data_IF_298924655910
#
_entry.id   IF_298924655910
#
_cell.length_a   1.000
_cell.length_b   1.000
_cell.length_c   1.000
_cell.angle_alpha   90.00
_cell.angle_beta   90.00
_cell.angle_gamma   90.00
#
_symmetry.space_group_name_H-M   'P 1'
#
loop_
_entity.id
_entity.type
_entity.pdbx_description
1 polymer ?
#
# COMPACT_ATOMS: atom_id res chain seq x y z
N UNK A 1 -2.76 0.57 13.86
CA UNK A 1 -3.58 -0.41 13.39
C UNK A 1 -3.01 0.23 12.09
N UNK A 2 -3.41 -0.92 11.12
CA UNK A 2 -3.19 -0.29 9.55
C UNK A 2 -4.43 -1.33 8.30
N UNK A 3 -5.72 -0.75 8.94
CA UNK A 3 -6.66 -1.52 8.80
C UNK A 3 -6.92 -1.10 6.99
N UNK A 4 -6.84 -0.18 6.68
CA UNK A 4 -6.76 0.58 5.01
C UNK A 4 -6.34 -0.36 4.50
N UNK A 5 -4.74 0.14 4.91
CA UNK A 5 -4.01 -1.07 4.52
C UNK A 5 -3.77 -2.53 4.10
N UNK A 6 -4.61 -3.24 5.14
CA UNK A 6 -4.73 -4.61 5.22
C UNK A 6 -6.35 -4.60 3.60
N UNK A 7 -7.03 -3.46 3.66
CA UNK A 7 -7.73 -4.18 2.76
C UNK A 7 -7.15 -3.73 1.31
N UNK A 8 -6.67 -2.71 1.13
CA UNK A 8 -5.88 -2.27 -0.37
C UNK A 8 -5.32 -3.82 -0.26
N UNK A 9 -4.24 -4.51 0.52
CA UNK A 9 -3.75 -5.95 0.25
C UNK A 9 -4.42 -7.13 -0.34
N UNK A 10 -5.71 -7.06 0.96
CA UNK A 10 -6.66 -8.18 0.28
C UNK A 10 -7.75 -8.12 -0.71
N UNK A 11 -8.03 -6.72 -1.09
CA UNK A 11 -8.40 -6.41 -2.44
C UNK A 11 -8.22 -6.25 -3.28
N UNK A 12 -6.79 -5.36 -3.71
CA UNK A 12 -6.03 -4.91 -4.89
C UNK A 12 -5.07 -6.04 -5.37
N UNK A 13 -4.37 -6.94 -4.31
CA UNK A 13 -3.13 -7.32 -4.04
C UNK A 13 -3.31 -8.68 -4.42
N UNK A 14 -4.17 -9.09 -5.41
CA UNK A 14 -4.64 -10.99 -5.61
C UNK A 14 -3.38 -11.80 -6.15
N UNK A 15 -3.60 -12.59 -5.95
CA UNK A 15 -3.02 -13.51 -6.73
C UNK A 15 -2.31 -13.24 -7.92
N UNK A 16 -3.54 -12.86 -9.00
CA UNK A 16 -2.91 -12.87 -10.57
C UNK A 16 -1.99 -11.33 -10.62
N UNK A 17 -1.97 -10.48 -9.69
CA UNK A 17 -0.82 -9.63 -9.84
C UNK A 17 0.18 -9.85 -10.00
N UNK A 18 1.42 -9.61 -10.73
CA UNK A 18 2.58 -9.36 -10.75
C UNK A 18 2.86 -8.47 -10.11
N UNK A 19 4.47 -8.45 -9.90
CA UNK A 19 5.40 -7.03 -8.84
C UNK A 19 5.24 -6.14 -9.99
N UNK A 20 5.23 -6.16 -11.19
CA UNK A 20 5.66 -5.11 -12.01
C UNK A 20 4.24 -4.03 -12.19
N UNK A 21 2.86 -5.41 -11.72
CA UNK A 21 1.91 -4.68 -11.88
C UNK A 21 1.14 -3.53 -10.62
N UNK A 22 2.13 -3.72 -9.25
CA UNK A 22 2.11 -3.13 -8.15
C UNK A 22 1.16 -1.78 -7.84
N UNK A 23 2.50 -1.33 -9.20
CA UNK A 23 1.79 0.50 -9.65
C UNK A 23 0.47 0.84 -10.07
N UNK A 24 0.59 -0.32 -10.75
CA UNK A 24 -0.85 -0.03 -11.61
C UNK A 24 -1.97 -0.09 -10.76
N UNK A 25 -2.13 -1.26 -9.31
CA UNK A 25 -2.90 -2.05 -8.77
C UNK A 25 -3.06 -0.76 -7.63
N UNK A 26 -2.08 0.07 -6.95
CA UNK A 26 -1.84 1.16 -6.83
C UNK A 26 -3.03 2.55 -7.20
N UNK A 27 -2.73 2.29 -8.65
CA UNK A 27 -3.45 3.91 -8.95
C UNK A 27 -4.90 3.18 -9.02
N UNK A 28 -5.22 2.03 -9.75
CA UNK A 28 -6.53 1.88 -9.69
C UNK A 28 -7.25 1.56 -8.20
N UNK A 29 -6.60 1.91 -7.12
CA UNK A 29 -7.15 1.47 -5.87
C UNK A 29 -7.35 3.04 -5.46
N UNK A 30 -6.32 4.20 -5.90
CA UNK A 30 -6.65 5.80 -5.48
C UNK A 30 -7.67 6.16 -6.81
N UNK A 31 -8.09 5.39 -7.77
CA UNK A 31 -9.15 5.69 -8.78
C UNK A 31 -11.02 5.57 -8.56
N UNK A 32 -10.58 4.56 -7.74
CA UNK A 32 -11.74 3.30 -7.69
C UNK A 32 -12.35 3.79 -5.91
N UNK A 33 -11.45 3.97 -4.97
CA UNK A 33 -11.78 4.63 -3.40
C UNK A 33 -12.11 5.87 -3.15
N UNK A 34 -13.22 6.02 -2.06
CA UNK A 34 -13.80 7.52 -1.72
C UNK A 34 -12.51 7.80 -1.21
N UNK A 35 -12.67 9.13 -1.19
CA UNK A 35 -11.79 9.86 -0.56
C UNK A 35 -11.16 9.76 1.05
N UNK A 36 -12.16 9.43 1.78
CA UNK A 36 -12.19 9.14 2.94
C UNK A 36 -11.13 7.72 2.81
N UNK A 37 -11.30 6.96 1.89
CA UNK A 37 -10.30 5.34 2.66
C UNK A 37 -8.94 6.00 1.91
N UNK A 38 -8.99 6.75 0.93
CA UNK A 38 -7.69 7.33 0.75
C UNK A 38 -6.87 8.22 1.64
N UNK A 39 -7.61 8.66 2.29
CA UNK A 39 -6.98 10.04 3.35
C UNK A 39 -6.36 8.83 4.57
N UNK A 40 -7.59 8.07 4.59
CA UNK A 40 -7.18 6.77 5.97
C UNK A 40 -5.75 5.78 5.70
N UNK A 41 -5.73 5.69 4.10
CA UNK A 41 -4.51 4.92 3.81
C UNK A 41 -2.90 5.49 3.77
N UNK A 42 -3.47 7.01 3.23
CA UNK A 42 -2.29 8.11 3.39
C UNK A 42 -2.11 8.04 5.15
N UNK A 43 -2.72 8.55 5.67
CA UNK A 43 -2.22 8.54 7.45
C UNK A 43 -1.68 7.29 7.48
N UNK A 44 -2.03 6.35 7.29
CA UNK A 44 -1.40 4.68 8.08
C UNK A 44 0.37 4.88 7.18
N UNK A 45 -0.01 4.61 5.65
CA UNK A 45 1.54 4.56 5.57
C UNK A 45 2.39 5.77 5.63
N UNK A 46 1.79 7.19 6.16
CA UNK A 46 2.67 8.00 6.78
C UNK A 46 3.38 7.18 7.97
N UNK A 47 2.48 7.43 8.86
CA UNK A 47 2.58 6.57 10.29
C UNK A 47 3.81 5.47 10.09
N UNK A 48 3.71 4.60 9.25
CA UNK A 48 4.53 3.57 8.80
C UNK A 48 5.67 4.13 8.75
N UNK A 49 6.19 5.04 7.70
CA UNK A 49 7.40 6.14 7.27
C UNK A 49 7.78 6.60 8.38
N UNK A 50 6.65 7.27 9.34
CA UNK A 50 7.41 8.12 10.30
C UNK A 50 8.20 7.49 11.60
N UNK A 51 7.79 5.57 12.01
CA UNK A 51 8.04 4.77 12.75
C UNK A 51 8.66 3.73 11.83
N UNK A 52 9.46 3.82 10.90
CA UNK A 52 10.08 2.93 10.39
C UNK A 52 9.57 1.34 10.27
N UNK A 53 8.07 1.34 10.66
CA UNK A 53 7.93 0.15 11.00
C UNK A 53 7.45 -0.59 8.97
N UNK A 54 8.55 -1.14 8.77
CA UNK A 54 8.51 -1.99 7.42
C UNK A 54 8.25 -3.28 7.76
N UNK A 55 8.96 -3.86 8.74
CA UNK A 55 8.40 -5.25 9.09
C UNK A 55 7.04 -5.64 9.09
N UNK A 56 6.38 -4.58 9.36
CA UNK A 56 4.76 -4.46 9.88
C UNK A 56 4.07 -4.11 8.39
N UNK A 57 4.71 -3.55 7.38
CA UNK A 57 4.44 -3.72 6.26
C UNK A 57 4.91 -5.06 5.57
N UNK A 58 5.83 -5.93 5.61
CA UNK A 58 6.40 -7.09 4.92
C UNK A 58 5.26 -8.43 5.69
N UNK A 59 5.47 -8.26 6.78
CA UNK A 59 3.90 -9.23 7.69
C UNK A 59 2.54 -8.64 6.62
N UNK A 60 2.11 -7.47 6.43
CA UNK A 60 0.73 -7.21 6.08
C UNK A 60 0.66 -7.93 4.56
N UNK A 61 1.90 -7.64 3.84
CA UNK A 61 1.33 -7.91 2.50
C UNK A 61 1.55 -9.74 2.35
N UNK A 62 2.33 -10.44 3.28
CA UNK A 62 2.58 -11.85 3.14
C UNK A 62 0.87 -12.25 3.20
N UNK A 63 0.47 -11.59 4.58
CA UNK A 63 -1.04 -11.91 5.44
C UNK A 63 -2.30 -11.73 4.70
N UNK A 64 -2.15 -10.45 4.25
CA UNK A 64 -3.26 -10.13 3.62
C UNK A 64 -3.17 -10.11 1.56
N UNK A 65 -2.23 -9.97 1.13
CA UNK A 65 -1.74 -9.80 -0.12
C UNK A 65 -1.07 -11.10 -0.84
N UNK A 66 -0.94 -11.98 0.27
CA UNK A 66 -0.17 -13.63 -0.22
C UNK A 66 1.05 -12.72 -1.47
N UNK A 67 1.37 -11.95 -0.85
CA UNK A 67 3.55 -11.38 -1.46
C UNK A 67 4.11 -11.60 -0.20
N UNK A 68 5.29 -11.78 -0.74
CA UNK A 68 6.91 -12.06 0.55
C UNK A 68 7.09 -11.21 -0.69
N UNK A 69 7.20 -10.01 0.12
CA UNK A 69 8.19 -8.74 -0.27
C UNK A 69 9.44 -8.67 0.95
N UNK A 70 10.53 -8.73 0.32
CA UNK A 70 11.77 -8.24 1.33
C UNK A 70 11.30 -6.69 1.51
N UNK A 71 12.11 -6.51 2.98
CA UNK A 71 11.83 -5.32 3.58
C UNK A 71 12.24 -3.87 2.54
N UNK A 72 13.23 -3.94 1.23
CA UNK A 72 13.69 -3.16 0.54
C UNK A 72 12.48 -3.31 -0.68
N UNK A 73 11.95 -4.20 -1.40
CA UNK A 73 10.55 -3.97 -1.79
C UNK A 73 9.28 -3.22 -1.36
N UNK A 74 9.35 -3.63 0.56
CA UNK A 74 8.38 -3.21 0.87
C UNK A 74 8.52 -1.42 1.36
N UNK A 75 9.66 -1.09 1.19
CA UNK A 75 10.27 0.20 1.45
C UNK A 75 9.62 1.17 0.19
N UNK A 76 10.33 0.39 -0.91
CA UNK A 76 9.99 0.82 -2.21
C UNK A 76 8.68 0.99 -2.56
N UNK A 77 7.82 0.51 -2.16
CA UNK A 77 6.11 0.39 -2.71
C UNK A 77 5.92 0.97 -1.80
N UNK A 78 5.70 1.40 -0.38
CA UNK A 78 5.34 1.96 0.43
C UNK A 78 5.41 3.40 -0.04
N UNK A 79 6.86 4.18 -0.38
CA UNK A 79 7.26 4.99 -0.89
C UNK A 79 6.52 5.49 -2.12
N UNK A 80 6.80 4.36 -3.10
CA UNK A 80 5.88 4.92 -3.96
C UNK A 80 4.33 5.53 -3.56
N UNK A 81 3.58 4.42 -3.80
CA UNK A 81 2.03 4.67 -3.01
C UNK A 81 2.05 6.24 -2.03
N UNK A 82 2.93 6.57 -1.09
CA UNK A 82 2.40 7.66 -0.66
C UNK A 82 2.89 8.97 -1.93
N UNK A 83 3.97 9.11 -2.68
CA UNK A 83 4.07 9.71 -3.86
C UNK A 83 3.02 9.53 -4.53
N UNK A 84 2.50 8.40 -5.03
CA UNK A 84 0.79 8.84 -5.73
C UNK A 84 0.23 9.07 -5.40
N UNK A 85 -0.24 9.08 -3.90
CA UNK A 85 -1.41 9.61 -2.86
C UNK A 85 -1.12 11.45 -2.80
N UNK A 86 0.26 11.52 -2.86
CA UNK A 86 0.42 13.38 -2.72
C UNK A 86 0.52 13.94 -4.44
N UNK A 87 0.90 13.21 -5.18
CA UNK A 87 0.47 13.74 -6.40
C UNK A 87 -0.58 13.71 -6.93
N UNK A 88 -2.16 12.89 -6.37
CA UNK A 88 -3.11 12.69 -6.63
C UNK A 88 -3.74 14.28 -6.30
N UNK A 89 -2.91 15.22 -5.36
CA UNK A 89 -3.61 16.09 -4.18
C UNK A 89 -3.40 17.27 -5.26
N UNK A 90 -2.46 17.65 -6.23
CA UNK A 90 -2.30 18.54 -7.05
C UNK A 90 -3.25 18.69 -8.61
#
# INVERSE_FOLDING_TARGET
>A
MYPTLQYFFKAYCTLSVHEEEIVDVMTEFLEQEEREAIGKLEHELSHMQEKEAWEKGCVLAAKHGKRIWSLEETKDHIEKFIQLLQNKKA
#
